data_IF_031906113029
#
_entry.id   IF_031906113029
#
_cell.length_a   1.000
_cell.length_b   1.000
_cell.length_c   1.000
_cell.angle_alpha   90.00
_cell.angle_beta   90.00
_cell.angle_gamma   90.00
#
_symmetry.space_group_name_H-M   'P 1'
#
loop_
_entity.id
_entity.type
_entity.pdbx_description
1 polymer ?
#
# COMPACT_ATOMS: atom_id res chain seq x y z
N UNK A 1 -31.45 -1.64 -10.96
CA UNK A 1 -30.36 -2.02 -9.59
C UNK A 1 -29.84 -0.99 -8.94
N UNK A 2 -30.23 -0.70 -7.26
CA UNK A 2 -29.40 0.52 -6.86
C UNK A 2 -28.12 0.21 -6.19
N UNK A 3 -27.22 1.05 -6.60
CA UNK A 3 -25.55 0.79 -6.43
C UNK A 3 -25.91 1.78 -5.08
N UNK A 4 -25.84 0.44 -3.77
CA UNK A 4 -25.23 1.37 -2.27
C UNK A 4 -23.67 1.60 -2.34
N UNK A 5 -22.88 0.74 -2.86
CA UNK A 5 -21.27 1.12 -2.10
C UNK A 5 -20.80 1.73 -3.38
N UNK A 6 -20.33 3.49 -3.46
CA UNK A 6 -20.32 4.01 -4.96
C UNK A 6 -18.65 3.82 -4.74
N UNK A 7 -18.20 3.34 -4.05
CA UNK A 7 -16.82 3.19 -3.76
C UNK A 7 -15.93 1.98 -4.14
N UNK A 8 -16.66 0.79 -3.62
CA UNK A 8 -16.45 -0.43 -4.23
C UNK A 8 -16.97 -0.79 -5.74
N UNK A 9 -17.48 0.02 -5.78
CA UNK A 9 -18.03 -0.06 -7.62
C UNK A 9 -17.93 0.93 -8.66
N UNK A 10 -16.76 1.88 -7.88
CA UNK A 10 -16.15 2.34 -8.65
C UNK A 10 -14.49 1.65 -9.06
N UNK A 11 -14.38 1.24 -7.24
CA UNK A 11 -12.82 0.41 -7.88
C UNK A 11 -13.02 -0.88 -8.69
N UNK A 12 -14.41 -1.69 -8.32
CA UNK A 12 -14.74 -2.55 -9.24
C UNK A 12 -14.52 -2.42 -10.54
N UNK A 13 -15.21 -1.45 -11.16
CA UNK A 13 -15.33 -0.78 -12.62
C UNK A 13 -14.33 -0.33 -13.21
N UNK A 14 -12.90 -0.14 -12.51
CA UNK A 14 -11.74 0.10 -12.78
C UNK A 14 -10.96 -0.78 -13.03
N UNK A 15 -10.91 -1.99 -11.68
CA UNK A 15 -10.18 -3.19 -12.31
C UNK A 15 -10.78 -3.85 -13.92
N UNK A 16 -11.97 -3.88 -13.17
CA UNK A 16 -12.53 -4.39 -14.76
C UNK A 16 -12.16 -3.78 -16.52
N UNK A 17 -12.67 -2.37 -15.79
CA UNK A 17 -11.99 -1.74 -17.37
C UNK A 17 -10.44 -2.24 -17.20
N UNK A 18 -9.47 -2.21 -16.62
CA UNK A 18 -8.39 -2.25 -16.78
C UNK A 18 -7.79 -3.69 -17.42
N UNK A 19 -8.41 -4.84 -16.77
CA UNK A 19 -8.45 -6.26 -16.97
C UNK A 19 -9.09 -6.16 -18.22
N UNK A 20 -9.75 -5.54 -19.16
CA UNK A 20 -10.38 -5.60 -20.36
C UNK A 20 -9.37 -4.55 -21.41
N UNK A 21 -8.85 -4.24 -20.78
CA UNK A 21 -7.45 -2.83 -21.59
C UNK A 21 -6.18 -4.03 -21.82
N UNK A 22 -5.95 -4.82 -20.83
CA UNK A 22 -5.00 -5.55 -21.03
C UNK A 22 -5.14 -6.90 -22.08
N UNK A 23 -6.59 -7.79 -22.07
CA UNK A 23 -6.67 -8.34 -23.09
C UNK A 23 -6.70 -8.02 -24.24
N UNK A 24 -7.08 -6.91 -24.48
CA UNK A 24 -7.18 -5.69 -25.67
C UNK A 24 -5.72 -5.66 -26.32
N UNK A 25 -4.87 -5.34 -25.39
CA UNK A 25 -2.93 -5.08 -25.55
C UNK A 25 -2.53 -6.16 -25.93
N UNK A 26 -2.86 -7.55 -25.32
CA UNK A 26 -2.49 -9.00 -26.16
C UNK A 26 -2.59 -9.41 -27.29
N UNK A 27 -4.36 -8.70 -27.99
CA UNK A 27 -4.17 -8.86 -28.76
C UNK A 27 -4.20 -8.30 -29.77
N UNK A 28 -3.98 -7.00 -29.46
CA UNK A 28 -3.43 -6.36 -30.55
C UNK A 28 -1.72 -6.14 -30.94
N UNK A 29 -0.75 -6.32 -29.57
CA UNK A 29 0.35 -6.77 -29.69
C UNK A 29 0.99 -8.18 -29.37
N UNK A 30 0.33 -9.02 -29.30
CA UNK A 30 0.90 -10.59 -29.60
C UNK A 30 2.10 -10.85 -28.53
N UNK A 31 2.77 -9.53 -27.82
CA UNK A 31 3.35 -10.17 -26.63
C UNK A 31 3.32 -10.04 -25.26
N UNK A 32 2.87 -11.40 -24.86
CA UNK A 32 2.69 -11.70 -23.81
C UNK A 32 3.78 -12.27 -22.49
N UNK A 33 4.05 -10.95 -21.81
CA UNK A 33 5.35 -11.04 -20.61
C UNK A 33 4.39 -11.85 -19.13
N UNK A 34 5.00 -12.90 -18.78
CA UNK A 34 4.71 -13.89 -17.74
C UNK A 34 3.86 -12.30 -16.48
N UNK A 35 4.58 -11.39 -16.51
CA UNK A 35 3.68 -10.82 -15.36
C UNK A 35 2.87 -9.71 -16.04
N UNK A 36 2.72 -9.63 -17.19
CA UNK A 36 1.55 -8.80 -17.42
C UNK A 36 0.22 -9.94 -17.51
N UNK A 37 0.19 -10.75 -17.40
CA UNK A 37 -0.64 -11.96 -18.01
C UNK A 37 -1.33 -12.20 -16.15
N UNK A 38 -0.61 -12.50 -15.15
CA UNK A 38 -0.79 -12.29 -13.52
C UNK A 38 -1.34 -11.37 -13.44
N UNK A 39 -0.79 -10.02 -14.11
CA UNK A 39 -1.60 -8.45 -13.28
C UNK A 39 -3.03 -8.33 -14.14
N UNK A 40 -3.52 -9.02 -15.30
CA UNK A 40 -4.93 -9.04 -16.21
C UNK A 40 -5.41 -10.37 -15.24
N UNK A 41 -4.88 -11.31 -14.79
CA UNK A 41 -6.03 -12.40 -14.30
C UNK A 41 -6.33 -11.79 -12.63
N UNK A 42 -5.13 -11.31 -12.04
CA UNK A 42 -5.70 -10.40 -10.53
C UNK A 42 -7.02 -9.54 -11.15
N UNK A 43 -6.71 -8.49 -11.75
CA UNK A 43 -7.92 -7.73 -11.67
C UNK A 43 -9.07 -7.99 -12.84
N UNK A 44 -9.34 -9.08 -13.70
CA UNK A 44 -10.33 -9.66 -13.55
C UNK A 44 -11.46 -11.13 -12.72
N UNK A 45 -10.09 -11.49 -12.02
CA UNK A 45 -10.60 -12.00 -10.77
C UNK A 45 -11.22 -10.82 -9.55
N UNK A 46 -10.73 -9.73 -9.57
CA UNK A 46 -10.96 -8.56 -8.24
C UNK A 46 -12.29 -7.87 -8.26
N UNK A 47 -11.97 -7.73 -10.28
CA UNK A 47 -13.03 -6.25 -10.40
C UNK A 47 -14.69 -6.94 -10.54
N UNK A 48 -15.13 -8.02 -11.10
CA UNK A 48 -16.41 -8.53 -11.06
C UNK A 48 -16.93 -8.79 -9.62
N UNK A 49 -15.65 -9.66 -9.05
CA UNK A 49 -15.84 -9.77 -7.31
C UNK A 49 -16.53 -8.76 -6.54
N UNK A 50 -16.03 -7.46 -6.67
CA UNK A 50 -16.36 -6.03 -6.08
C UNK A 50 -17.44 -5.30 -6.65
N UNK A 51 -17.74 -5.57 -7.49
CA UNK A 51 -19.37 -5.20 -8.74
C UNK A 51 -20.30 -6.20 -8.11
N UNK A 52 -20.39 -7.24 -8.16
CA UNK A 52 -21.48 -8.33 -7.41
C UNK A 52 -21.64 -7.83 -6.05
N UNK A 53 -20.53 -7.67 -4.90
CA UNK A 53 -20.56 -7.23 -3.84
C UNK A 53 -21.31 -5.97 -3.36
N UNK A 54 -20.80 -4.63 -4.43
CA UNK A 54 -21.60 -3.80 -4.11
C UNK A 54 -22.73 -3.29 -4.95
N UNK A 55 -23.53 -4.40 -5.23
CA UNK A 55 -25.13 -4.86 -5.40
C UNK A 55 -25.90 -5.08 -4.53
N UNK A 56 -25.17 -5.48 -3.39
CA UNK A 56 -26.00 -6.12 -2.03
C UNK A 56 -25.86 -5.59 -0.61
N UNK A 57 -27.47 -5.15 -0.44
CA UNK A 57 -27.48 -4.59 0.21
C UNK A 57 -27.59 -4.94 2.09
N UNK A 58 -27.48 -5.98 1.68
CA UNK A 58 -26.97 -6.61 3.17
C UNK A 58 -25.50 -6.55 3.51
N UNK A 59 -24.86 -6.70 2.79
CA UNK A 59 -23.02 -6.42 2.92
C UNK A 59 -22.65 -4.76 3.17
N UNK A 60 -23.91 -3.96 2.01
CA UNK A 60 -23.43 -2.70 2.86
C UNK A 60 -23.78 -2.32 3.65
N UNK A 61 -24.85 -2.77 4.61
CA UNK A 61 -25.45 -2.69 6.26
C UNK A 61 -24.37 -3.26 7.27
N UNK A 62 -23.69 -4.70 7.05
CA UNK A 62 -23.18 -4.36 7.86
C UNK A 62 -22.07 -4.07 7.52
N UNK A 63 -21.21 -3.63 6.35
CA UNK A 63 -19.78 -3.03 6.15
C UNK A 63 -19.40 -2.02 7.30
N UNK A 64 -20.88 -0.80 6.57
CA UNK A 64 -21.51 0.63 7.29
C UNK A 64 -21.39 0.60 9.15
N UNK A 65 -22.07 -0.94 9.31
CA UNK A 65 -22.06 -1.12 10.50
C UNK A 65 -20.67 -0.94 11.38
N UNK A 66 -20.15 -1.66 11.03
CA UNK A 66 -18.52 -2.59 11.36
C UNK A 66 -17.95 -1.10 11.06
N UNK A 67 -17.87 0.08 10.27
CA UNK A 67 -16.88 0.67 9.83
C UNK A 67 -17.32 1.89 11.07
N UNK A 68 -18.62 2.39 11.53
CA UNK A 68 -19.14 2.98 12.41
C UNK A 68 -18.75 2.45 13.94
N UNK A 69 -18.79 0.89 14.37
CA UNK A 69 -18.00 0.57 14.92
C UNK A 69 -17.07 1.24 15.49
N UNK A 70 -17.28 2.20 17.00
CA UNK A 70 -15.85 2.97 17.90
C UNK A 70 -14.74 1.77 17.63
N UNK A 71 -15.10 0.43 18.67
CA UNK A 71 -14.04 -0.69 19.04
C UNK A 71 -13.02 -1.32 17.29
N UNK A 72 -13.86 -1.01 16.08
CA UNK A 72 -13.37 -1.49 14.81
C UNK A 72 -12.48 -0.48 14.24
N UNK A 73 -12.90 1.00 15.13
CA UNK A 73 -11.98 2.48 14.34
C UNK A 73 -10.63 2.40 15.15
N UNK A 74 -11.13 2.08 16.59
CA UNK A 74 -9.93 2.06 17.70
C UNK A 74 -8.82 0.75 17.05
N UNK A 75 -9.28 -0.44 17.01
CA UNK A 75 -8.26 -1.57 16.23
C UNK A 75 -7.64 -0.55 15.26
N UNK A 76 -8.30 -0.74 14.08
CA UNK A 76 -7.55 0.05 12.99
C UNK A 76 -7.33 1.05 12.90
N UNK A 77 -6.94 2.13 14.04
CA UNK A 77 -5.98 2.89 14.52
C UNK A 77 -5.09 2.68 15.04
N UNK A 78 -5.12 1.68 16.02
CA UNK A 78 -3.80 1.00 16.68
C UNK A 78 -3.27 0.53 15.74
N UNK A 79 -4.01 -0.85 14.75
CA UNK A 79 -3.15 -1.70 13.52
C UNK A 79 -2.34 -0.16 13.07
N UNK A 80 -3.01 0.85 12.24
CA UNK A 80 -2.06 1.40 11.51
C UNK A 80 -0.79 2.43 12.40
N UNK A 81 -1.11 2.35 13.55
CA UNK A 81 -0.06 3.24 14.38
C UNK A 81 1.07 1.81 14.81
N UNK A 82 0.67 0.79 14.89
CA UNK A 82 1.58 0.05 15.33
C UNK A 82 2.55 -0.53 13.65
N UNK A 83 1.90 -0.96 13.01
CA UNK A 83 2.68 -0.94 11.73
C UNK A 83 3.27 0.23 11.08
N UNK A 84 2.82 1.40 11.54
CA UNK A 84 4.20 3.15 11.07
C UNK A 84 5.27 2.71 11.98
N UNK A 85 5.34 2.18 13.38
CA UNK A 85 6.42 2.18 14.05
C UNK A 85 7.04 1.00 13.68
N UNK A 86 6.41 -0.39 13.44
CA UNK A 86 7.32 -1.49 12.68
C UNK A 86 7.87 -1.04 11.51
N UNK A 87 7.43 0.01 10.46
CA UNK A 87 8.21 0.20 9.55
C UNK A 87 9.06 1.15 10.06
N UNK A 88 9.22 2.08 10.89
CA UNK A 88 10.44 2.68 11.14
C UNK A 88 11.56 2.36 11.48
N UNK A 89 10.68 0.94 12.91
CA UNK A 89 12.17 0.12 13.28
C UNK A 89 13.00 -0.20 12.17
N UNK A 90 11.90 -0.99 11.13
CA UNK A 90 13.00 -1.97 10.22
C UNK A 90 13.49 -1.02 9.39
N UNK A 91 13.42 0.30 9.05
CA UNK A 91 13.77 1.28 8.49
C UNK A 91 15.33 2.34 9.13
N UNK A 92 14.86 2.08 10.36
CA UNK A 92 15.93 2.24 11.20
C UNK A 92 17.26 0.88 11.59
N UNK A 93 16.54 -0.34 11.37
CA UNK A 93 17.88 -1.13 11.32
C UNK A 93 17.73 -1.75 9.74
N UNK A 94 17.75 -1.15 8.39
CA UNK A 94 18.39 -1.16 7.55
C UNK A 94 19.29 0.02 7.15
N UNK A 95 19.08 0.87 7.71
CA UNK A 95 19.97 1.86 7.88
C UNK A 95 21.01 1.58 8.28
N UNK A 96 21.10 1.06 9.63
CA UNK A 96 22.14 0.74 10.93
C UNK A 96 22.94 -0.46 9.92
N UNK A 97 22.38 -1.42 8.91
CA UNK A 97 23.01 -2.30 8.05
C UNK A 97 23.91 -1.77 7.40
N UNK A 98 23.30 -0.98 6.81
CA UNK A 98 23.65 -0.18 5.37
C UNK A 98 24.93 0.34 5.57
N UNK A 99 24.96 1.26 7.10
CA UNK A 99 25.82 2.00 7.64
C UNK A 99 27.44 1.17 8.21
N UNK A 100 27.12 -0.01 8.61
CA UNK A 100 27.72 -1.54 9.00
C UNK A 100 28.59 -1.75 7.54
N UNK A 101 27.59 -1.89 6.76
CA UNK A 101 28.38 -2.85 5.01
C UNK A 101 29.01 -1.84 4.52
N UNK A 102 28.92 -0.16 4.58
CA UNK A 102 29.73 0.93 4.15
C UNK A 102 31.35 0.75 4.39
N UNK A 103 31.39 0.31 5.85
CA UNK A 103 32.46 0.71 6.41
C UNK A 103 33.15 -0.56 6.08
N UNK A 104 32.75 -1.75 6.47
CA UNK A 104 33.32 -3.11 6.26
C UNK A 104 33.98 -3.21 4.70
N UNK A 105 33.10 -2.49 3.81
CA UNK A 105 33.03 -2.93 1.99
C UNK A 105 33.85 -1.41 1.32
N UNK A 106 34.86 -1.01 2.17
CA UNK A 106 35.84 0.07 2.06
C UNK A 106 36.38 0.15 1.33
N UNK A 107 36.86 -1.40 0.73
CA UNK A 107 37.82 -1.65 -0.45
C UNK A 107 37.33 -1.91 -1.98
N UNK A 108 35.55 -2.31 -1.98
CA UNK A 108 35.16 -2.14 -3.21
C UNK A 108 34.61 -0.74 -3.59
N UNK A 109 34.36 0.07 -4.34
CA UNK A 109 34.07 1.24 -4.58
C UNK A 109 32.93 1.38 -5.31
N UNK A 110 32.07 0.15 -6.01
CA UNK A 110 31.81 0.03 -6.23
C UNK A 110 30.01 -0.25 -5.32
N UNK A 111 30.52 -1.04 -4.59
CA UNK A 111 29.43 -1.84 -3.39
C UNK A 111 29.04 -0.60 -2.85
N UNK A 112 30.43 -0.16 -2.13
CA UNK A 112 30.16 1.32 -1.35
C UNK A 112 29.18 2.66 -1.62
N UNK A 113 29.14 2.12 -2.99
CA UNK A 113 28.07 3.43 -3.46
C UNK A 113 26.47 3.13 -3.39
N UNK A 114 26.61 1.88 -3.68
CA UNK A 114 25.05 1.27 -3.69
C UNK A 114 24.73 1.06 -1.85
N UNK A 115 25.48 1.03 -1.35
CA UNK A 115 25.41 0.67 0.34
C UNK A 115 25.21 1.81 0.53
N UNK A 116 25.90 3.14 0.37
CA UNK A 116 25.81 4.82 0.75
C UNK A 116 24.20 5.00 -0.14
N UNK A 117 23.82 4.78 -1.38
CA UNK A 117 22.78 5.03 -1.85
C UNK A 117 21.55 5.02 -1.23
N UNK A 118 21.79 3.39 -0.80
CA UNK A 118 20.96 2.84 -0.06
C UNK A 118 20.45 3.48 1.85
N UNK A 119 21.27 4.11 2.61
CA UNK A 119 21.67 4.61 3.37
C UNK A 119 20.61 5.79 3.34
N UNK A 120 21.43 7.17 2.21
CA UNK A 120 20.80 8.09 2.16
C UNK A 120 19.29 7.66 1.91
N UNK A 121 18.76 7.29 1.21
CA UNK A 121 17.13 6.92 1.06
C UNK A 121 16.28 6.64 2.32
N UNK A 122 16.88 5.13 3.02
CA UNK A 122 16.30 4.65 3.90
C UNK A 122 16.43 5.98 5.45
N UNK A 123 17.49 6.50 5.17
CA UNK A 123 17.39 7.97 6.12
C UNK A 123 16.32 8.74 6.22
N UNK A 124 16.51 9.15 4.90
CA UNK A 124 15.54 10.22 4.53
C UNK A 124 14.12 9.88 4.94
N UNK A 125 14.09 9.07 4.43
CA UNK A 125 12.80 7.86 4.55
C UNK A 125 11.88 7.91 5.67
N UNK A 126 12.71 7.52 7.07
CA UNK A 126 13.02 7.32 8.30
C UNK A 126 12.43 8.50 9.08
N UNK A 127 13.31 9.61 8.52
CA UNK A 127 12.86 11.08 9.01
C UNK A 127 11.94 11.66 8.58
N UNK A 128 11.37 11.38 7.14
CA UNK A 128 10.60 12.02 7.35
C UNK A 128 9.39 11.62 7.70
N UNK A 129 9.36 10.17 8.09
CA UNK A 129 8.48 9.64 8.45
C UNK A 129 8.23 9.61 10.28
N UNK A 130 9.30 9.98 10.92
CA UNK A 130 8.93 10.79 12.14
C UNK A 130 8.75 12.14 12.50
N UNK A 131 8.72 12.78 11.36
CA UNK A 131 8.36 14.21 11.69
C UNK A 131 6.89 13.58 10.88
N UNK A 132 6.82 13.37 10.07
CA UNK A 132 4.85 13.33 9.78
C UNK A 132 4.47 12.58 11.32
N UNK A 133 5.02 11.63 11.87
CA UNK A 133 4.44 11.22 13.39
C UNK A 133 4.37 12.57 14.52
N UNK A 134 5.41 13.12 14.49
CA UNK A 134 6.03 14.20 15.35
C UNK A 134 4.66 15.25 15.28
N UNK A 135 4.52 15.73 13.39
CA UNK A 135 3.62 16.79 13.62
C UNK A 135 1.97 16.27 13.72
N UNK A 136 1.68 15.02 13.48
CA UNK A 136 0.33 14.17 13.81
C UNK A 136 0.14 14.34 15.17
N UNK A 137 1.79 13.86 15.83
CA UNK A 137 1.32 13.86 17.75
C UNK A 137 1.04 15.73 18.23
N UNK A 138 1.58 16.42 17.45
CA UNK A 138 1.36 17.76 17.77
C UNK A 138 -0.03 18.32 17.80
N UNK A 139 -0.65 17.86 16.78
CA UNK A 139 -2.16 18.31 15.96
C UNK A 139 -2.80 17.63 16.50
N UNK A 140 -2.85 16.77 17.19
CA UNK A 140 -3.87 16.17 18.03
C UNK A 140 -4.00 16.04 19.71
N UNK A 141 -3.01 16.55 20.10
CA UNK A 141 -2.70 16.83 21.81
C UNK A 141 -2.79 18.46 21.85
N UNK A 142 -2.75 19.11 20.58
CA UNK A 142 -3.40 20.90 20.82
C UNK A 142 -4.93 20.46 20.37
N UNK A 143 -5.31 19.63 20.07
CA UNK A 143 -7.31 19.30 19.97
C UNK A 143 -7.81 18.37 21.35
N UNK A 144 -6.93 17.95 22.26
CA UNK A 144 -7.73 17.95 23.13
C UNK A 144 -7.40 18.99 24.97
#
# INVERSE_FOLDING_TARGET
MKIYHKKNFAAGLFFTLLGAAFIVLFLVRGNIQPKSVVFCALSLLLGPGLLLRSFDKRLFFQDRVDELDERNILVKLRTKSTAFSIVQYTLLGVCALCAIGAVLYEKNPDGQLVLGGMLIVSGVVWFISLLSELFCGLHYEKKL
#
